data_IF_476025930161
#
_entry.id   IF_476025930161
#
_cell.length_a   1.000
_cell.length_b   1.000
_cell.length_c   1.000
_cell.angle_alpha   90.00
_cell.angle_beta   90.00
_cell.angle_gamma   90.00
#
_symmetry.space_group_name_H-M   'P 1'
#
loop_
_entity.id
_entity.type
_entity.pdbx_description
1 polymer ?
#
# COMPACT_ATOMS: atom_id res chain seq x y z
N UNK A 1 18.53 -27.56 19.86
CA UNK A 1 19.09 -26.14 20.62
C UNK A 1 19.05 -25.74 18.48
N UNK A 2 19.39 -26.50 17.71
CA UNK A 2 18.84 -26.36 15.97
C UNK A 2 17.30 -26.26 15.57
N UNK A 3 16.98 -26.75 16.15
CA UNK A 3 15.04 -26.94 16.18
C UNK A 3 14.54 -25.39 16.80
N UNK A 4 15.09 -25.25 17.63
CA UNK A 4 14.08 -23.42 18.75
C UNK A 4 14.79 -22.83 17.89
N UNK A 5 16.16 -22.39 17.22
CA UNK A 5 17.12 -21.41 16.18
C UNK A 5 15.80 -21.21 14.64
N UNK A 6 15.87 -22.57 14.58
CA UNK A 6 15.13 -22.12 13.14
C UNK A 6 14.01 -21.38 13.45
N UNK A 7 12.81 -22.14 14.43
CA UNK A 7 11.77 -21.14 14.42
C UNK A 7 12.07 -19.82 14.89
N UNK A 8 13.13 -19.68 15.24
CA UNK A 8 12.74 -18.12 15.68
C UNK A 8 13.47 -17.08 14.40
N UNK A 9 13.76 -17.73 13.36
CA UNK A 9 14.49 -17.01 12.09
C UNK A 9 12.92 -16.94 11.53
N UNK A 10 12.42 -18.01 11.21
CA UNK A 10 10.94 -18.23 10.18
C UNK A 10 10.48 -16.90 11.13
N UNK A 11 9.92 -16.85 12.50
CA UNK A 11 8.63 -16.26 12.94
C UNK A 11 9.48 -14.78 12.80
N UNK A 12 10.92 -14.13 13.23
CA UNK A 12 11.24 -12.85 12.78
C UNK A 12 10.78 -12.18 11.28
N UNK A 13 11.27 -13.27 10.18
CA UNK A 13 11.13 -12.75 9.15
C UNK A 13 9.57 -12.63 8.67
N UNK A 14 8.40 -13.85 8.95
CA UNK A 14 7.58 -13.66 9.04
C UNK A 14 6.87 -12.24 9.57
N UNK A 15 7.64 -11.42 10.66
CA UNK A 15 6.86 -10.48 11.29
C UNK A 15 7.57 -9.06 10.63
N UNK A 16 8.45 -9.36 10.10
CA UNK A 16 9.45 -8.41 8.98
C UNK A 16 8.00 -8.10 7.60
N UNK A 17 8.17 -9.11 7.18
CA UNK A 17 7.00 -9.41 6.01
C UNK A 17 5.28 -8.74 6.23
N UNK A 18 4.93 -9.22 7.68
CA UNK A 18 3.72 -8.18 8.03
C UNK A 18 3.83 -6.87 8.30
N UNK A 19 5.02 -6.80 8.56
CA UNK A 19 5.20 -4.97 9.13
C UNK A 19 5.64 -4.35 7.79
N UNK A 20 5.94 -5.56 6.47
CA UNK A 20 6.14 -4.72 4.85
C UNK A 20 5.29 -4.73 3.76
N UNK A 21 4.08 -4.32 4.13
CA UNK A 21 3.07 -4.32 2.89
C UNK A 21 3.47 -3.62 1.78
N UNK A 22 3.76 -2.80 1.79
CA UNK A 22 4.77 -2.11 0.78
C UNK A 22 6.35 -1.94 0.96
N UNK A 23 6.97 -1.43 -0.38
CA UNK A 23 8.29 -1.33 -0.42
C UNK A 23 8.69 -0.37 0.42
N UNK A 24 8.02 1.00 0.93
CA UNK A 24 7.85 1.93 1.58
C UNK A 24 8.23 1.81 2.93
N UNK A 25 7.00 0.41 3.08
CA UNK A 25 7.30 0.11 5.10
C UNK A 25 8.25 -1.09 4.79
N UNK A 26 8.72 -1.59 3.91
CA UNK A 26 9.52 -2.79 3.31
C UNK A 26 11.42 -1.72 4.20
N UNK A 27 11.40 -0.44 3.59
CA UNK A 27 12.24 0.45 3.92
C UNK A 27 12.64 1.04 5.21
N UNK A 28 11.26 1.01 5.98
CA UNK A 28 10.55 1.61 7.25
C UNK A 28 11.11 0.75 8.39
N UNK A 29 10.77 -0.75 7.82
CA UNK A 29 10.89 -1.43 8.72
C UNK A 29 12.69 -1.48 8.78
N UNK A 30 12.80 -2.10 7.82
CA UNK A 30 14.76 -2.32 7.54
C UNK A 30 15.52 -1.19 8.55
N UNK A 31 14.67 -0.08 8.06
CA UNK A 31 15.80 1.11 9.13
C UNK A 31 15.42 1.12 10.31
N UNK A 32 14.02 0.56 10.91
CA UNK A 32 13.76 0.89 12.08
C UNK A 32 15.16 -0.57 13.02
N UNK A 33 15.22 -1.56 12.04
CA UNK A 33 15.85 -2.66 12.26
C UNK A 33 17.18 -2.55 12.74
N UNK A 34 18.19 -1.83 11.36
CA UNK A 34 19.24 -0.94 11.40
C UNK A 34 19.50 0.16 12.18
N UNK A 35 19.04 0.49 12.77
CA UNK A 35 19.05 1.60 13.91
C UNK A 35 19.00 0.86 14.98
N UNK A 36 18.65 0.09 15.35
CA UNK A 36 18.62 -1.08 16.55
C UNK A 36 19.42 -1.59 16.96
N UNK A 37 20.54 -1.83 15.59
CA UNK A 37 21.53 -2.95 16.18
C UNK A 37 23.06 -1.49 15.80
N UNK A 38 22.68 -0.11 15.97
CA UNK A 38 23.84 1.07 15.43
C UNK A 38 24.20 1.49 14.39
N UNK A 39 23.49 1.34 13.57
CA UNK A 39 23.81 1.97 11.85
C UNK A 39 22.93 3.27 12.02
N UNK A 40 23.86 4.33 11.81
CA UNK A 40 23.38 5.52 11.47
C UNK A 40 22.89 6.31 10.50
N UNK A 41 21.56 6.62 9.88
CA UNK A 41 21.45 7.19 8.83
C UNK A 41 21.71 8.70 8.40
N UNK A 42 22.86 8.42 7.29
CA UNK A 42 23.50 9.47 6.54
C UNK A 42 22.34 9.89 5.66
N UNK A 43 21.80 11.33 5.36
CA UNK A 43 21.21 12.04 4.57
C UNK A 43 21.76 12.72 3.06
N UNK A 44 21.05 11.71 2.06
CA UNK A 44 21.79 11.85 0.71
C UNK A 44 22.24 13.61 0.79
N UNK A 45 21.59 14.54 1.15
CA UNK A 45 21.88 15.45 0.56
C UNK A 45 23.10 16.62 1.20
N UNK A 46 23.56 16.08 2.47
CA UNK A 46 24.46 16.68 3.39
C UNK A 46 25.95 16.03 2.90
N UNK A 47 26.75 16.93 3.39
CA UNK A 47 28.16 16.20 3.33
C UNK A 47 28.66 15.29 4.40
N UNK A 48 28.91 14.08 3.99
CA UNK A 48 29.17 12.88 4.75
C UNK A 48 30.51 13.06 5.63
N UNK A 49 30.34 12.42 7.00
CA UNK A 49 31.73 12.52 7.88
C UNK A 49 32.14 10.97 8.47
N UNK A 50 32.19 10.47 7.59
CA UNK A 50 32.14 8.79 7.89
C UNK A 50 33.68 8.34 8.52
N UNK A 51 33.46 7.80 9.51
CA UNK A 51 34.73 7.01 10.19
C UNK A 51 34.66 5.38 9.94
N UNK A 52 35.63 5.07 9.88
CA UNK A 52 36.05 3.76 10.08
C UNK A 52 35.76 2.99 11.03
N UNK A 53 35.36 1.85 10.99
CA UNK A 53 34.53 1.26 11.80
C UNK A 53 33.39 1.28 12.21
N UNK A 54 32.40 2.12 11.82
CA UNK A 54 31.26 2.84 12.17
C UNK A 54 30.10 2.37 10.81
N UNK A 55 29.19 2.27 11.13
CA UNK A 55 28.05 1.48 10.56
C UNK A 55 26.83 2.29 9.89
N UNK A 56 26.96 3.03 8.19
CA UNK A 56 26.06 3.45 8.07
C UNK A 56 24.80 2.66 6.96
N UNK A 57 24.05 3.72 6.83
CA UNK A 57 22.86 3.42 5.82
C UNK A 57 21.76 4.53 4.98
N UNK A 58 21.81 4.93 3.83
CA UNK A 58 20.84 5.70 3.82
C UNK A 58 19.47 5.50 2.60
N UNK A 59 18.49 5.87 2.44
CA UNK A 59 17.20 5.52 1.87
C UNK A 59 16.76 6.73 0.81
N UNK A 60 16.36 6.37 -0.59
CA UNK A 60 16.66 6.79 -1.66
C UNK A 60 15.23 7.01 -1.90
N UNK A 61 14.23 7.86 -1.99
CA UNK A 61 12.90 8.22 -2.51
C UNK A 61 12.03 7.01 -1.46
N UNK A 62 12.65 6.83 -0.04
CA UNK A 62 11.83 5.69 1.11
C UNK A 62 11.51 4.86 0.06
N UNK A 63 11.78 4.16 -0.58
CA UNK A 63 11.42 2.61 -1.22
C UNK A 63 13.24 1.86 -1.50
N UNK A 64 14.04 2.61 -1.64
CA UNK A 64 15.29 2.12 -1.59
C UNK A 64 15.97 2.29 -0.38
N UNK A 65 16.64 1.03 -0.25
CA UNK A 65 17.84 1.24 1.54
C UNK A 65 18.80 0.50 1.40
N UNK A 66 19.94 1.04 1.32
CA UNK A 66 21.37 1.05 1.15
C UNK A 66 22.19 1.01 2.33
N UNK A 67 22.25 -0.23 3.28
CA UNK A 67 23.43 0.05 4.08
C UNK A 67 24.65 -0.22 3.53
N UNK A 68 25.81 0.18 4.07
CA UNK A 68 26.97 0.04 3.55
C UNK A 68 27.49 -1.58 3.92
N UNK A 69 27.45 -2.16 3.04
CA UNK A 69 27.40 -3.24 2.79
C UNK A 69 27.33 -4.19 1.51
N UNK A 70 28.09 -5.68 1.34
CA UNK A 70 27.70 -5.77 -0.19
C UNK A 70 27.30 -7.12 -0.45
N UNK A 71 25.26 -6.82 -0.15
CA UNK A 71 24.54 -7.83 -0.93
C UNK A 71 23.36 -6.80 -1.45
N UNK A 72 22.64 -7.51 -2.57
CA UNK A 72 21.98 -6.60 -3.53
C UNK A 72 20.72 -7.78 -3.29
N UNK A 73 19.57 -7.20 -3.00
CA UNK A 73 18.15 -7.55 -2.74
C UNK A 73 17.21 -6.55 -3.59
N UNK A 74 16.21 -6.64 -3.35
CA UNK A 74 14.96 -5.55 -3.98
C UNK A 74 13.74 -5.18 -3.13
N UNK A 75 12.73 -4.36 -3.00
CA UNK A 75 12.11 -4.23 -1.85
C UNK A 75 10.79 -4.06 -1.93
N UNK A 76 10.78 -4.37 -3.62
CA UNK A 76 8.77 -4.70 -4.15
C UNK A 76 8.87 -5.98 -4.51
N UNK A 77 7.60 -6.08 -4.59
CA UNK A 77 6.65 -7.56 -5.43
C UNK A 77 5.64 -6.77 -6.20
N UNK A 78 4.95 -8.07 -6.98
CA UNK A 78 4.36 -7.67 -7.68
C UNK A 78 2.74 -7.12 -7.12
N UNK A 79 2.11 -6.47 -7.62
CA UNK A 79 0.76 -5.36 -6.61
C UNK A 79 -0.35 -4.95 -7.69
N UNK A 80 -1.58 -5.12 -7.02
CA UNK A 80 -2.33 -4.02 -7.67
C UNK A 80 -2.13 -2.68 -7.06
N UNK A 81 -1.51 -1.49 -7.92
CA UNK A 81 -1.79 -0.30 -7.06
C UNK A 81 -2.74 0.49 -7.53
N UNK A 82 -2.80 1.84 -6.43
CA UNK A 82 -3.97 2.55 -7.15
C UNK A 82 -3.68 3.46 -8.18
N UNK A 83 -4.76 3.20 -8.99
CA UNK A 83 -4.22 4.58 -10.11
C UNK A 83 -4.72 6.13 -9.55
N UNK A 84 -4.01 7.19 -10.09
CA UNK A 84 -3.71 8.60 -9.63
C UNK A 84 -5.33 9.00 -10.12
N UNK A 85 -6.40 8.85 -10.91
CA UNK A 85 -7.90 8.53 -10.30
C UNK A 85 -8.75 7.10 -10.35
N UNK A 86 -9.31 6.67 -9.28
CA UNK A 86 -9.30 5.18 -8.95
C UNK A 86 -10.67 5.69 -8.84
N UNK A 87 -11.38 6.44 -8.69
CA UNK A 87 -12.95 6.55 -8.82
C UNK A 87 -13.65 5.80 -10.12
N UNK A 88 -14.27 4.67 -9.64
CA UNK A 88 -14.95 4.16 -10.98
C UNK A 88 -16.44 3.60 -10.20
N UNK A 89 -17.43 4.21 -11.02
CA UNK A 89 -19.06 3.51 -10.27
C UNK A 89 -19.64 2.41 -11.46
N UNK A 90 -20.25 1.55 -10.92
CA UNK A 90 -20.48 0.64 -11.94
C UNK A 90 -21.55 -0.53 -11.43
N UNK A 91 -22.76 -0.67 -11.61
CA UNK A 91 -24.10 -1.15 -12.00
C UNK A 91 -24.35 -1.00 -10.03
N UNK A 92 -24.12 0.13 -9.28
CA UNK A 92 -25.04 0.34 -7.92
C UNK A 92 -23.67 -0.30 -7.21
N UNK A 93 -22.24 -0.27 -7.54
CA UNK A 93 -21.14 -0.50 -6.93
C UNK A 93 -19.91 0.72 -7.23
N UNK A 94 -19.66 1.11 -5.98
CA UNK A 94 -17.99 2.16 -6.12
C UNK A 94 -16.68 1.20 -6.22
N UNK A 95 -16.19 1.06 -7.35
CA UNK A 95 -15.25 -0.02 -7.87
C UNK A 95 -13.90 1.13 -7.55
N UNK A 96 -13.05 0.37 -7.27
CA UNK A 96 -11.25 1.09 -7.22
C UNK A 96 -10.78 0.67 -8.70
N UNK A 97 -10.36 1.78 -9.57
CA UNK A 97 -9.09 1.91 -10.77
C UNK A 97 -8.00 1.17 -9.59
N UNK A 98 -7.41 0.41 -10.34
CA UNK A 98 -6.14 -0.20 -9.56
C UNK A 98 -5.38 -0.46 -11.39
N UNK A 99 -3.68 -0.51 -11.53
CA UNK A 99 -3.03 -0.63 -12.12
C UNK A 99 -2.14 -1.58 -12.04
N UNK A 100 -2.11 -2.82 -12.72
CA UNK A 100 -1.05 -3.98 -12.15
C UNK A 100 0.89 -2.80 -12.65
N UNK A 101 1.46 -3.48 -11.05
CA UNK A 101 2.93 -3.60 -11.00
C UNK A 101 3.42 -5.19 -10.88
N UNK A 102 4.76 -5.31 -12.33
CA UNK A 102 5.47 -6.47 -12.17
C UNK A 102 4.27 -7.70 -12.61
N UNK A 103 5.05 -8.75 -13.26
CA UNK A 103 4.44 -9.67 -13.33
C UNK A 103 3.37 -10.81 -12.44
N UNK A 104 2.70 -9.55 -11.93
CA UNK A 104 1.98 -11.06 -10.85
C UNK A 104 0.73 -11.91 -11.46
N UNK A 105 0.66 -13.07 -10.46
CA UNK A 105 -0.48 -14.11 -10.64
C UNK A 105 -2.04 -13.69 -10.20
N UNK A 106 -2.46 -13.07 -11.34
CA UNK A 106 -3.20 -11.63 -11.09
C UNK A 106 -4.88 -12.55 -10.69
N UNK A 107 -4.98 -13.51 -11.20
CA UNK A 107 -5.63 -14.59 -10.44
C UNK A 107 -5.84 -14.96 -9.34
N UNK A 108 -4.77 -15.25 -8.06
CA UNK A 108 -4.87 -14.91 -6.97
C UNK A 108 -5.28 -13.75 -5.88
N UNK A 109 -5.57 -12.77 -6.74
CA UNK A 109 -5.76 -11.80 -6.26
C UNK A 109 -7.16 -11.37 -5.82
N UNK A 110 -8.14 -12.61 -6.62
CA UNK A 110 -9.53 -12.63 -6.80
C UNK A 110 -9.79 -13.07 -5.48
N UNK A 111 -10.90 -12.69 -5.05
CA UNK A 111 -11.42 -13.71 -3.68
C UNK A 111 -10.91 -13.87 -2.10
N UNK A 112 -9.36 -12.43 -2.21
CA UNK A 112 -9.13 -11.94 -1.10
C UNK A 112 -9.53 -11.10 -0.65
N UNK A 113 -9.47 -10.50 0.89
CA UNK A 113 -9.56 -9.64 1.54
C UNK A 113 -8.38 -8.46 1.55
N UNK A 114 -8.87 -7.49 0.90
CA UNK A 114 -7.89 -6.61 0.32
C UNK A 114 -8.26 -5.36 1.34
N UNK A 115 -6.70 -4.52 1.47
CA UNK A 115 -6.95 -3.11 2.07
C UNK A 115 -5.36 -2.75 1.22
N UNK A 116 -5.45 -1.12 1.76
CA UNK A 116 -4.57 -0.36 1.51
C UNK A 116 -3.75 -0.26 2.36
N UNK A 117 -2.11 -0.03 1.67
CA UNK A 117 -0.99 0.37 2.11
C UNK A 117 -0.41 1.38 1.47
N UNK A 118 0.59 2.00 1.77
CA UNK A 118 1.51 3.22 0.56
C UNK A 118 2.00 4.18 1.82
N UNK A 119 2.13 5.11 0.86
CA UNK A 119 2.48 6.54 1.36
C UNK A 119 1.56 8.15 0.50
N UNK A 120 0.93 8.70 1.32
CA UNK A 120 0.75 9.95 1.17
C UNK A 120 1.73 11.38 1.03
N UNK A 121 1.99 12.12 0.12
CA UNK A 121 2.23 13.30 0.23
C UNK A 121 1.80 14.43 0.25
N UNK A 122 1.61 14.91 1.82
CA UNK A 122 1.02 16.00 2.30
C UNK A 122 1.52 17.13 2.43
N UNK A 123 1.15 17.96 2.07
CA UNK A 123 1.56 19.71 1.84
C UNK A 123 1.10 20.63 3.17
N UNK A 124 1.86 20.46 3.87
CA UNK A 124 1.79 21.50 5.42
C UNK A 124 2.37 22.85 4.45
N UNK A 125 0.88 24.06 5.62
CA UNK A 125 1.50 25.70 5.06
C UNK A 125 1.43 25.86 6.38
N UNK A 126 2.79 26.71 7.15
CA UNK A 126 2.54 27.15 8.45
C UNK A 126 3.23 28.35 8.22
N UNK A 127 3.08 29.14 8.66
CA UNK A 127 3.57 31.06 8.58
C UNK A 127 3.64 31.21 7.16
N UNK A 128 3.09 31.43 5.92
CA UNK A 128 3.16 31.23 4.86
C UNK A 128 4.37 30.24 3.62
N UNK A 129 4.90 29.87 4.41
CA UNK A 129 5.81 29.07 4.02
C UNK A 129 5.33 27.48 3.79
N UNK A 130 5.35 26.73 2.40
CA UNK A 130 5.21 25.74 2.30
C UNK A 130 6.02 24.43 2.18
N UNK A 131 5.53 23.21 3.10
CA UNK A 131 6.22 22.64 3.23
C UNK A 131 5.92 21.10 2.43
N UNK A 132 6.50 20.11 2.01
CA UNK A 132 5.96 18.70 1.76
C UNK A 132 6.67 17.41 2.56
N UNK A 133 5.62 16.63 3.25
CA UNK A 133 5.95 15.44 3.57
C UNK A 133 5.87 14.02 3.41
N UNK A 134 6.13 13.24 3.96
CA UNK A 134 5.55 12.33 3.33
C UNK A 134 5.18 11.40 4.32
N UNK A 135 3.90 10.69 4.25
CA UNK A 135 3.73 9.50 5.49
C UNK A 135 2.85 8.52 5.07
N UNK A 136 3.47 7.64 5.83
CA UNK A 136 3.10 6.20 5.34
C UNK A 136 1.26 5.87 6.22
N UNK A 137 0.83 4.98 5.34
CA UNK A 137 -0.47 5.00 5.21
C UNK A 137 -0.77 3.49 5.59
N UNK A 138 -1.11 2.77 6.51
CA UNK A 138 -1.83 1.51 6.25
C UNK A 138 -3.44 0.94 7.18
N UNK A 139 -4.09 0.10 6.21
CA UNK A 139 -5.19 0.48 6.86
C UNK A 139 -5.19 -1.14 6.83
N UNK A 140 -5.77 -1.23 8.59
CA UNK A 140 -5.41 -2.49 9.17
C UNK A 140 -6.94 -3.46 9.39
N UNK A 141 -7.62 -3.20 8.35
CA UNK A 141 -8.77 -3.91 7.97
C UNK A 141 -8.98 -4.08 6.28
N UNK A 142 -9.67 -5.11 6.20
CA UNK A 142 -10.00 -5.31 4.73
C UNK A 142 -10.84 -4.29 4.14
N UNK A 143 -11.00 -3.55 3.58
CA UNK A 143 -12.17 -2.83 2.88
C UNK A 143 -12.34 -3.32 1.62
N UNK A 144 -11.76 -3.92 0.38
CA UNK A 144 -12.01 -4.52 -0.35
C UNK A 144 -12.25 -5.47 -1.03
N UNK A 145 -12.08 -5.99 -2.27
CA UNK A 145 -12.50 -7.51 -2.99
C UNK A 145 -12.69 -7.31 -4.35
N UNK A 146 -11.77 -8.05 -5.15
CA UNK A 146 -12.03 -8.30 -6.35
C UNK A 146 -13.17 -9.82 -6.45
N UNK A 147 -14.13 -9.65 -6.64
CA UNK A 147 -14.88 -10.67 -6.31
C UNK A 147 -14.92 -11.73 -7.62
N UNK A 148 -14.87 -13.00 -8.30
CA UNK A 148 -14.89 -13.64 -8.91
C UNK A 148 -16.25 -13.82 -9.68
N UNK A 149 -16.16 -13.70 -11.42
CA UNK A 149 -17.07 -14.36 -11.94
C UNK A 149 -18.07 -15.66 -11.33
N UNK A 150 -19.42 -15.80 -10.68
CA UNK A 150 -19.70 -16.66 -10.63
C UNK A 150 -19.74 -17.85 -11.84
N UNK A 151 -19.61 -19.21 -11.91
CA UNK A 151 -18.84 -20.35 -12.50
C UNK A 151 -19.89 -20.52 -13.69
N UNK A 152 -21.56 -20.65 -12.78
CA UNK A 152 -22.79 -20.51 -13.89
C UNK A 152 -22.81 -19.83 -14.90
N UNK A 153 -22.07 -18.70 -15.18
CA UNK A 153 -22.49 -17.52 -15.83
C UNK A 153 -20.86 -18.05 -16.59
N UNK A 154 -19.67 -18.29 -16.40
CA UNK A 154 -18.52 -18.82 -17.08
C UNK A 154 -18.11 -20.08 -17.45
N UNK A 155 -18.63 -21.10 -18.31
CA UNK A 155 -18.88 -22.03 -19.02
C UNK A 155 -17.52 -22.58 -19.13
N UNK A 156 -16.13 -21.78 -19.23
CA UNK A 156 -15.02 -22.34 -19.57
C UNK A 156 -14.05 -21.72 -18.71
N UNK A 157 -14.66 -21.54 -17.40
CA UNK A 157 -13.34 -21.07 -16.33
C UNK A 157 -12.02 -22.13 -15.41
N UNK A 158 -13.16 -23.59 -16.04
CA UNK A 158 -12.16 -24.46 -15.68
C UNK A 158 -10.94 -25.01 -16.38
N UNK A 159 -11.51 -24.43 -17.82
CA UNK A 159 -9.96 -24.34 -18.84
C UNK A 159 -9.34 -23.66 -18.64
N UNK A 160 -9.36 -22.61 -18.33
CA UNK A 160 -8.40 -21.49 -17.90
C UNK A 160 -8.93 -19.95 -17.28
N UNK A 161 -8.70 -19.94 -16.61
CA UNK A 161 -8.86 -18.56 -15.75
C UNK A 161 -8.48 -17.32 -16.67
N UNK A 162 -8.91 -16.83 -17.70
CA UNK A 162 -8.40 -15.09 -18.91
C UNK A 162 -8.77 -14.34 -17.94
N UNK A 163 -7.85 -13.36 -17.40
CA UNK A 163 -8.54 -12.11 -16.72
C UNK A 163 -8.02 -10.89 -17.51
N UNK A 164 -9.07 -10.21 -17.94
CA UNK A 164 -8.32 -9.14 -18.55
C UNK A 164 -8.63 -7.87 -17.43
N UNK A 165 -7.19 -7.43 -17.14
CA UNK A 165 -6.36 -6.81 -15.75
C UNK A 165 -6.89 -5.25 -15.82
N UNK A 166 -7.65 -4.86 -16.76
CA UNK A 166 -8.09 -3.43 -17.08
C UNK A 166 -9.94 -3.76 -16.61
N UNK A 167 -10.53 -4.96 -16.59
CA UNK A 167 -11.76 -4.87 -15.97
C UNK A 167 -12.02 -5.22 -15.36
N UNK A 168 -11.59 -6.57 -15.05
CA UNK A 168 -11.93 -7.70 -14.14
C UNK A 168 -10.80 -7.34 -12.54
N UNK A 169 -9.92 -6.61 -12.95
CA UNK A 169 -9.32 -6.46 -11.83
C UNK A 169 -9.79 -5.48 -10.30
N UNK A 170 -11.06 -4.42 -11.07
CA UNK A 170 -11.64 -3.34 -9.58
C UNK A 170 -11.69 -4.21 -8.46
N UNK A 171 -11.27 -4.25 -7.47
CA UNK A 171 -12.16 -4.76 -6.36
C UNK A 171 -13.02 -3.41 -5.73
N UNK A 172 -14.38 -3.91 -5.57
CA UNK A 172 -15.13 -3.43 -4.95
C UNK A 172 -15.06 -3.08 -3.41
N UNK A 173 -15.53 -1.51 -3.31
CA UNK A 173 -15.06 -1.24 -1.79
C UNK A 173 -16.45 -0.92 -1.22
N UNK A 174 -17.51 -0.10 -2.05
CA UNK A 174 -19.15 0.01 -1.24
C UNK A 174 -19.92 -0.11 -2.46
N UNK A 175 -21.03 -0.30 -1.85
CA UNK A 175 -22.13 -0.19 -2.71
C UNK A 175 -23.01 1.55 -2.29
N UNK A 176 -23.26 2.07 -3.72
CA UNK A 176 -24.22 3.30 -3.89
C UNK A 176 -25.03 3.63 -2.51
N UNK A 177 -26.11 3.05 -2.13
CA UNK A 177 -26.98 2.43 -1.53
C UNK A 177 -26.53 2.60 0.24
N UNK A 178 -25.02 2.02 0.44
CA UNK A 178 -24.23 2.36 1.61
C UNK A 178 -24.06 4.16 1.67
N UNK A 179 -23.57 4.60 0.37
CA UNK A 179 -23.03 6.30 0.52
C UNK A 179 -24.27 6.98 0.89
N UNK A 180 -25.36 6.24 -0.32
CA UNK A 180 -26.89 7.37 0.37
C UNK A 180 -27.42 7.62 1.55
N UNK A 181 -26.96 6.17 2.49
CA UNK A 181 -27.40 6.26 3.22
C UNK A 181 -26.79 6.91 4.60
N UNK A 182 -25.56 6.38 4.65
CA UNK A 182 -23.99 7.47 5.06
C UNK A 182 -23.96 9.25 5.38
N UNK A 183 -24.66 9.66 3.92
CA UNK A 183 -25.12 10.84 3.36
C UNK A 183 -25.57 11.65 4.44
N UNK A 184 -26.84 11.16 4.88
CA UNK A 184 -28.34 11.66 6.09
C UNK A 184 -27.98 11.55 7.30
N UNK A 185 -26.71 10.33 7.61
CA UNK A 185 -26.13 10.45 8.94
C UNK A 185 -25.30 12.07 9.31
N UNK A 186 -24.78 12.23 7.66
CA UNK A 186 -23.43 13.27 7.86
C UNK A 186 -23.92 14.70 7.88
N UNK A 187 -25.68 15.09 7.55
CA UNK A 187 -26.28 16.04 7.57
C UNK A 187 -26.99 16.53 8.30
N UNK A 188 -27.16 15.51 9.42
CA UNK A 188 -27.04 16.08 10.50
C UNK A 188 -26.51 16.07 11.98
N UNK A 189 -24.94 16.41 11.47
CA UNK A 189 -23.66 16.90 12.07
C UNK A 189 -22.96 17.61 11.05
N UNK A 190 -22.67 18.75 10.69
CA UNK A 190 -22.02 19.84 10.43
C UNK A 190 -20.83 19.72 9.57
N UNK A 191 -20.81 19.31 8.31
CA UNK A 191 -20.14 18.87 7.75
C UNK A 191 -20.37 19.57 6.10
N UNK A 192 -18.62 20.40 6.01
CA UNK A 192 -18.88 21.63 4.94
C UNK A 192 -18.43 20.86 3.61
N UNK A 193 -19.29 21.18 2.26
CA UNK A 193 -19.59 20.58 0.96
C UNK A 193 -17.98 21.01 0.48
N UNK A 194 -17.36 20.28 -0.01
CA UNK A 194 -16.39 20.93 -0.76
C UNK A 194 -17.27 20.12 -2.07
N UNK A 195 -16.96 21.00 -2.49
CA UNK A 195 -17.06 21.09 -4.03
C UNK A 195 -16.04 20.82 -5.74
N UNK A 196 -14.84 20.00 -4.80
CA UNK A 196 -14.10 19.14 -6.01
C UNK A 196 -14.48 18.10 -6.55
N UNK A 197 -14.69 17.86 -7.96
CA UNK A 197 -14.73 16.19 -8.59
C UNK A 197 -13.85 15.79 -8.19
N UNK A 198 -13.95 14.61 -6.74
CA UNK A 198 -12.39 14.06 -6.19
C UNK A 198 -12.09 12.71 -7.60
N UNK A 199 -10.84 12.81 -7.18
CA UNK A 199 -10.45 11.83 -8.26
C UNK A 199 -10.36 10.63 -7.85
N UNK A 200 -11.15 10.19 -6.21
CA UNK A 200 -11.12 8.97 -5.42
C UNK A 200 -12.41 9.12 -4.65
N UNK A 201 -12.71 7.87 -4.33
CA UNK A 201 -13.91 7.18 -3.32
C UNK A 201 -13.69 8.54 -1.85
N UNK A 202 -14.70 9.70 -1.79
CA UNK A 202 -14.66 9.87 -0.33
C UNK A 202 -14.14 8.54 0.87
N UNK A 203 -14.79 7.84 0.86
CA UNK A 203 -14.77 6.59 1.56
C UNK A 203 -13.16 5.82 1.44
N UNK A 204 -12.96 6.21 0.83
CA UNK A 204 -11.25 5.54 0.16
C UNK A 204 -10.31 6.72 1.33
N UNK A 205 -10.76 7.72 1.01
CA UNK A 205 -10.31 9.35 1.79
C UNK A 205 -10.42 9.48 3.09
N UNK A 206 -11.19 9.11 4.35
CA UNK A 206 -11.83 8.59 5.33
C UNK A 206 -10.97 7.67 6.48
N UNK A 207 -10.27 7.31 5.60
CA UNK A 207 -9.51 5.52 6.28
C UNK A 207 -7.96 6.18 6.83
#
# INVERSE_FOLDING_TARGET
>A
MADTEVCSVVSDFIDFLNASPTAFHAVDEAKKRLQKVGYEQVVEREDWKLEAGKRYFLTRNHSTIVAFAIVGAHTDSPCLKLKPVSEVKRAGYLEVGVQTYGGGLWHTWFDRDLTVAGRAMIREEKGGSVSYSHRLVRIEEPIMRVPTLASHLDRGVNDGFKVNTQSHLLPVLATSVKVELNKEFAENGLAEKTTNKSRHHAFLLQV
#
